data_IF_020651273469
#
_entry.id   IF_020651273469
#
_cell.length_a   1.000
_cell.length_b   1.000
_cell.length_c   1.000
_cell.angle_alpha   90.00
_cell.angle_beta   90.00
_cell.angle_gamma   90.00
#
_symmetry.space_group_name_H-M   'P 1'
#
loop_
_entity.id
_entity.type
_entity.pdbx_description
1 polymer ?
#
# COMPACT_ATOMS: atom_id res chain seq x y z
N UNK A 1 -6.84 18.99 -5.14
CA UNK A 1 -6.32 17.81 -4.45
C UNK A 1 -5.47 17.31 -4.62
N UNK A 2 -4.18 16.65 -3.84
CA UNK A 2 -2.79 16.11 -3.85
C UNK A 2 -2.55 14.65 -4.27
N UNK A 3 -1.99 14.94 -5.75
CA UNK A 3 -0.99 13.96 -6.40
C UNK A 3 -0.62 13.05 -4.85
N UNK A 4 -0.45 11.92 -5.37
CA UNK A 4 0.40 10.33 -4.86
C UNK A 4 1.10 9.35 -5.60
N UNK A 5 2.19 9.63 -5.41
CA UNK A 5 3.07 8.47 -5.98
C UNK A 5 3.38 7.57 -5.03
N UNK A 6 2.80 6.12 -4.65
CA UNK A 6 3.13 5.47 -3.75
C UNK A 6 3.92 4.26 -4.29
N UNK A 7 5.35 3.90 -3.06
CA UNK A 7 5.82 2.34 -3.56
C UNK A 7 5.18 1.52 -2.50
N UNK A 8 5.29 0.54 -2.02
CA UNK A 8 5.26 -0.12 -0.84
C UNK A 8 5.58 -1.31 -0.93
N UNK A 9 6.24 -2.47 -0.79
CA UNK A 9 6.23 -3.98 -0.27
C UNK A 9 4.85 -4.24 -0.07
N UNK A 10 4.36 -4.22 1.30
CA UNK A 10 3.11 -4.58 1.74
C UNK A 10 1.84 -3.18 1.60
N UNK A 11 1.13 -3.53 1.44
CA UNK A 11 0.08 -2.66 0.81
C UNK A 11 -1.67 -3.42 2.10
N UNK A 12 -2.01 -3.18 2.80
CA UNK A 12 -2.64 -3.38 3.97
C UNK A 12 -3.61 -2.39 4.68
N UNK A 13 -3.78 -1.23 4.42
CA UNK A 13 -4.32 0.09 4.84
C UNK A 13 -5.11 -0.14 5.92
N UNK A 14 -5.23 0.60 6.95
CA UNK A 14 -6.44 1.11 7.62
C UNK A 14 -7.64 1.24 7.01
N UNK A 15 -8.60 1.36 7.19
CA UNK A 15 -10.28 1.65 6.17
C UNK A 15 -10.09 3.39 6.26
N UNK A 16 -9.03 4.12 7.21
CA UNK A 16 -9.33 4.98 7.17
C UNK A 16 -7.98 5.97 6.08
N UNK A 17 -6.92 5.64 6.09
CA UNK A 17 -6.33 5.67 5.05
C UNK A 17 -6.07 5.27 3.87
N UNK A 18 -6.92 4.33 3.41
CA UNK A 18 -7.82 3.88 2.33
C UNK A 18 -8.53 4.62 1.87
N UNK A 19 -9.53 5.46 2.63
CA UNK A 19 -10.39 6.50 2.04
C UNK A 19 -9.97 7.51 2.09
N UNK A 20 -8.84 7.81 2.77
CA UNK A 20 -8.15 9.37 2.44
C UNK A 20 -7.64 9.21 0.86
N UNK A 21 -6.45 7.97 0.61
CA UNK A 21 -5.75 7.94 -0.13
C UNK A 21 -7.23 7.56 -1.59
N UNK A 22 -8.04 7.01 -1.45
CA UNK A 22 -9.52 7.41 -2.38
C UNK A 22 -9.85 8.70 -2.90
N UNK A 23 -10.11 9.91 -1.49
CA UNK A 23 -10.24 10.85 -1.84
C UNK A 23 -9.31 12.17 -2.44
N UNK A 24 -8.00 11.71 -2.16
CA UNK A 24 -7.14 12.47 -2.63
C UNK A 24 -7.13 12.01 -4.23
N UNK A 25 -7.08 10.61 -4.61
CA UNK A 25 -7.25 10.47 -6.19
C UNK A 25 -8.59 10.49 -6.60
N UNK A 26 -9.34 10.93 -6.34
CA UNK A 26 -10.81 11.15 -6.96
C UNK A 26 -10.88 12.31 -7.43
N UNK A 27 -10.32 13.95 -6.64
CA UNK A 27 -9.36 15.20 -7.23
C UNK A 27 -8.32 15.09 -7.97
N UNK A 28 -7.31 14.14 -8.35
CA UNK A 28 -6.23 13.86 -9.04
C UNK A 28 -5.99 13.05 -9.72
N UNK A 29 -6.32 13.05 -11.13
CA UNK A 29 -5.69 12.52 -12.34
C UNK A 29 -4.72 12.04 -12.31
N UNK A 30 -4.35 10.58 -12.02
CA UNK A 30 -2.74 10.19 -12.26
C UNK A 30 -2.06 9.99 -11.12
N UNK A 31 -2.75 9.56 -10.07
CA UNK A 31 -2.06 9.19 -8.56
C UNK A 31 -2.01 8.05 -8.13
N UNK A 32 -0.91 6.83 -8.18
CA UNK A 32 -0.31 5.65 -8.85
C UNK A 32 -0.02 5.14 -7.20
N UNK A 33 -0.17 3.76 -7.12
CA UNK A 33 0.34 2.52 -6.20
C UNK A 33 1.12 1.86 -6.72
N UNK A 34 2.24 1.69 -7.04
CA UNK A 34 3.27 0.32 -7.14
C UNK A 34 3.32 -0.45 -5.91
N UNK A 35 3.14 -1.83 -5.93
CA UNK A 35 3.14 -2.70 -5.13
C UNK A 35 4.36 -3.87 -5.65
N UNK A 36 4.04 -4.74 -4.35
CA UNK A 36 5.07 -6.27 -5.22
C UNK A 36 4.32 -6.97 -5.95
N UNK A 37 4.39 -7.19 -6.90
CA UNK A 37 3.76 -8.65 -7.89
C UNK A 37 4.74 -9.52 -7.59
N UNK A 38 5.48 -10.00 -6.37
CA UNK A 38 6.02 -11.27 -6.14
C UNK A 38 6.48 -10.83 -4.96
N UNK A 39 6.08 -12.19 -3.96
CA UNK A 39 6.36 -12.00 -2.70
C UNK A 39 6.05 -13.50 -2.35
N UNK A 40 7.29 -13.63 -1.14
CA UNK A 40 6.79 -15.16 -0.38
C UNK A 40 5.56 -15.39 0.30
N UNK A 41 4.90 -14.09 0.64
CA UNK A 41 3.58 -14.32 1.46
C UNK A 41 2.63 -13.70 0.44
N UNK A 42 2.05 -14.71 -0.47
CA UNK A 42 0.85 -14.58 -1.23
C UNK A 42 -0.42 -14.17 -0.76
N UNK A 43 -0.79 -14.48 0.17
CA UNK A 43 -1.61 -14.22 1.35
C UNK A 43 -1.91 -12.45 1.09
N UNK A 44 -0.86 -11.70 1.09
CA UNK A 44 -0.69 -10.81 1.57
C UNK A 44 -1.19 -10.00 -0.04
N UNK A 45 -0.44 -10.47 -0.82
CA UNK A 45 -1.18 -10.34 -2.17
C UNK A 45 -2.44 -10.24 -2.51
N UNK A 46 -2.75 -11.27 -2.00
CA UNK A 46 -4.58 -11.48 -1.95
C UNK A 46 -5.38 -10.30 -1.34
N UNK A 47 -4.90 -10.05 0.00
CA UNK A 47 -5.41 -9.15 0.68
C UNK A 47 -5.32 -7.63 0.25
N UNK A 48 -3.49 -7.06 -0.78
CA UNK A 48 -3.68 -6.13 -1.12
C UNK A 48 -5.01 -5.79 -2.65
N UNK A 49 -5.37 -7.06 -3.25
CA UNK A 49 -6.15 -7.17 -4.44
C UNK A 49 -7.53 -7.09 -4.19
N UNK A 50 -8.19 -7.27 -2.90
CA UNK A 50 -9.32 -6.40 -2.58
C UNK A 50 -9.23 -5.14 -2.84
N UNK A 51 -8.39 -4.22 -1.85
CA UNK A 51 -8.55 -3.12 -1.95
C UNK A 51 -8.29 -2.45 -3.30
N UNK A 52 -7.75 -2.81 -4.40
CA UNK A 52 -7.48 -2.27 -5.67
C UNK A 52 -8.87 -1.93 -6.64
N UNK A 53 -9.93 -2.71 -6.59
CA UNK A 53 -11.07 -2.02 -7.29
C UNK A 53 -11.67 -0.79 -6.29
N UNK A 54 -11.28 -0.76 -5.32
CA UNK A 54 -11.74 0.12 -4.60
C UNK A 54 -11.50 1.38 -4.55
N UNK A 55 -9.41 1.72 -4.86
CA UNK A 55 -8.87 2.67 -5.21
C UNK A 55 -9.18 2.57 -6.97
N UNK A 56 -8.91 2.22 -7.68
CA UNK A 56 -9.12 1.94 -9.30
C UNK A 56 -10.38 2.39 -9.19
N UNK A 57 -11.75 2.84 -8.62
CA UNK A 57 -13.02 3.27 -9.05
C UNK A 57 -13.03 4.87 -8.52
N UNK A 58 -11.91 5.05 -7.90
CA UNK A 58 -11.37 6.88 -7.45
C UNK A 58 -9.99 7.26 -8.43
N UNK A 59 -9.78 6.66 -9.32
CA UNK A 59 -8.56 6.86 -10.89
C UNK A 59 -7.01 6.72 -10.15
N UNK A 60 -7.01 5.64 -8.86
CA UNK A 60 -5.65 5.47 -8.71
C UNK A 60 -5.38 4.08 -9.83
N UNK A 61 -4.27 4.19 -10.29
CA UNK A 61 -3.37 3.08 -11.03
C UNK A 61 -2.57 2.85 -10.94
N UNK A 62 -2.42 1.41 -10.92
CA UNK A 62 -2.24 0.01 -9.47
C UNK A 62 -1.16 -0.86 -11.10
N UNK A 63 0.07 -0.74 -10.01
CA UNK A 63 1.13 -1.55 -10.72
C UNK A 63 1.67 -2.96 -9.91
N UNK A 64 1.88 -4.05 -10.19
CA UNK A 64 2.46 -4.84 -9.47
C UNK A 64 3.92 -5.08 -10.23
N UNK A 65 5.18 -4.86 -9.39
CA UNK A 65 6.24 -4.47 -9.94
C UNK A 65 6.64 -6.50 -9.78
N UNK A 66 7.40 -6.19 -10.84
CA UNK A 66 7.32 -8.09 -11.05
C UNK A 66 9.04 -8.16 -11.60
N UNK A 67 9.63 -7.15 -11.53
CA UNK A 67 11.24 -7.27 -12.26
C UNK A 67 12.43 -8.49 -11.05
N UNK A 68 12.04 -7.72 -9.76
CA UNK A 68 12.67 -8.57 -8.67
C UNK A 68 11.43 -8.35 -7.14
N UNK A 69 11.75 -8.57 -6.17
CA UNK A 69 11.66 -8.59 -4.79
C UNK A 69 11.67 -7.05 -4.57
N UNK A 70 10.35 -6.30 -4.45
CA UNK A 70 10.05 -4.71 -3.92
C UNK A 70 10.55 -5.08 -2.33
N UNK A 71 11.21 -3.63 -1.90
CA UNK A 71 11.11 -3.97 -0.48
C UNK A 71 11.28 -2.44 -0.50
N UNK A 72 10.93 -1.51 -1.00
CA UNK A 72 10.98 0.18 -0.81
C UNK A 72 10.07 0.35 -0.34
N UNK A 73 9.96 1.39 0.73
CA UNK A 73 8.46 2.40 0.95
C UNK A 73 9.06 4.11 1.19
N UNK A 74 8.22 4.55 -0.49
CA UNK A 74 8.48 5.73 -0.83
C UNK A 74 7.18 5.91 -0.75
N UNK A 75 6.60 7.18 -0.55
CA UNK A 75 5.67 8.27 -0.81
C UNK A 75 6.08 9.54 -1.66
N UNK A 76 5.73 9.60 -2.88
CA UNK A 76 5.69 11.63 -3.34
C UNK A 76 4.19 11.83 -3.20
N UNK A 77 4.11 13.07 -2.47
CA UNK A 77 2.71 13.79 -2.48
C UNK A 77 3.00 14.93 -3.21
N UNK A 78 2.36 15.46 -4.09
CA UNK A 78 2.99 16.97 -4.54
C UNK A 78 4.41 16.98 -4.68
N UNK A 79 4.86 18.02 -3.39
CA UNK A 79 6.60 18.28 -4.03
C UNK A 79 7.35 17.37 -2.26
N UNK A 80 6.38 16.72 -1.97
CA UNK A 80 7.27 15.98 -0.60
C UNK A 80 7.21 14.61 -0.74
N UNK A 81 8.21 14.43 -0.03
CA UNK A 81 8.56 12.70 -0.59
C UNK A 81 9.08 12.54 1.14
N UNK A 82 8.90 11.03 1.21
CA UNK A 82 8.64 10.17 2.57
C UNK A 82 9.47 8.93 2.29
N UNK A 83 9.91 8.52 2.44
CA UNK A 83 11.12 7.80 2.20
C UNK A 83 11.30 6.82 4.16
N UNK A 84 11.50 5.53 4.15
CA UNK A 84 11.82 5.13 5.19
C UNK A 84 11.73 3.47 5.54
N UNK A 85 11.49 3.03 6.80
CA UNK A 85 11.03 1.83 6.85
C UNK A 85 9.60 0.81 6.37
N UNK A 86 8.29 1.94 6.84
CA UNK A 86 7.33 1.70 7.17
C UNK A 86 6.42 1.45 5.84
N UNK A 87 5.97 0.23 5.63
CA UNK A 87 4.81 -0.28 4.84
C UNK A 87 4.00 0.90 4.66
N UNK A 88 3.08 0.68 4.16
CA UNK A 88 1.62 1.15 3.76
C UNK A 88 0.23 0.03 4.76
N UNK A 89 1.01 -0.72 5.59
CA UNK A 89 0.15 -1.65 6.64
C UNK A 89 -0.19 -1.16 7.87
N UNK A 90 -1.10 -1.55 8.62
CA UNK A 90 -1.75 -1.69 9.49
C UNK A 90 -0.70 -2.09 10.72
N UNK A 91 0.17 -2.98 10.02
CA UNK A 91 1.39 -3.54 11.39
C UNK A 91 2.18 -2.20 10.98
N UNK A 92 3.41 -1.56 10.21
CA UNK A 92 4.07 -0.55 9.77
C UNK A 92 3.47 0.23 10.84
N UNK A 93 2.03 1.07 10.57
CA UNK A 93 1.36 2.21 10.98
C UNK A 93 1.26 2.30 12.66
N UNK A 94 0.71 1.27 13.30
CA UNK A 94 0.37 1.17 14.84
C UNK A 94 1.12 0.20 15.15
N UNK A 95 2.05 -0.74 15.18
CA UNK A 95 2.62 -1.73 15.95
C UNK A 95 3.82 -1.21 16.19
N UNK A 96 4.64 -1.42 14.59
CA UNK A 96 5.81 -1.26 14.39
C UNK A 96 6.83 -0.24 14.92
N UNK A 97 7.99 -0.25 15.63
CA UNK A 97 8.47 1.06 15.57
C UNK A 97 9.45 1.43 14.19
N UNK A 98 8.82 2.83 13.65
CA UNK A 98 9.27 2.70 11.87
C UNK A 98 9.94 3.80 11.61
N UNK A 99 10.74 4.31 11.12
CA UNK A 99 11.23 5.98 10.67
C UNK A 99 10.79 5.89 9.55
N UNK A 100 10.91 7.68 9.27
CA UNK A 100 10.04 7.80 7.78
C UNK A 100 10.78 9.59 8.15
N UNK A 101 11.36 9.54 6.93
CA UNK A 101 12.16 10.88 6.85
C UNK A 101 11.29 11.78 5.99
N UNK A 102 11.09 12.83 6.10
CA UNK A 102 9.81 13.73 5.29
C UNK A 102 10.75 15.03 4.83
N UNK A 103 11.29 15.17 3.57
CA UNK A 103 11.66 15.66 2.69
C UNK A 103 10.50 17.07 1.96
N UNK A 104 10.29 17.72 2.01
CA UNK A 104 9.60 18.96 0.86
C UNK A 104 10.74 19.51 -0.06
N UNK A 105 10.79 19.25 -1.21
CA UNK A 105 11.52 19.34 -2.13
C UNK A 105 11.53 19.00 -3.51
N UNK A 106 10.93 19.79 -4.44
CA UNK A 106 10.57 20.16 -5.51
C UNK A 106 11.38 19.08 -6.53
N UNK A 107 12.84 19.64 -6.38
CA UNK A 107 13.24 18.69 -7.31
C UNK A 107 13.72 17.08 -6.95
N UNK A 108 13.52 16.77 -6.06
CA UNK A 108 13.73 15.45 -5.15
C UNK A 108 12.32 14.84 -5.23
N UNK A 109 10.97 15.61 -5.02
CA UNK A 109 10.11 15.20 -5.57
C UNK A 109 10.21 14.36 -7.26
N UNK A 110 10.38 15.20 -8.21
CA UNK A 110 10.69 15.25 -9.23
C UNK A 110 11.72 14.06 -9.58
N UNK A 111 12.79 13.81 -8.94
CA UNK A 111 13.80 12.98 -9.41
C UNK A 111 13.16 11.38 -8.80
N UNK A 112 12.34 10.97 -7.55
CA UNK A 112 11.76 10.03 -7.03
C UNK A 112 10.78 9.57 -8.18
N UNK A 113 9.73 10.73 -8.92
CA UNK A 113 8.54 9.97 -9.51
C UNK A 113 9.34 9.64 -10.70
N UNK A 114 10.43 10.41 -11.36
CA UNK A 114 11.26 9.55 -12.52
C UNK A 114 11.67 7.85 -12.14
N UNK A 115 12.10 7.91 -10.64
CA UNK A 115 12.18 6.58 -10.76
C UNK A 115 11.26 5.80 -10.43
N UNK A 116 9.62 6.38 -9.89
CA UNK A 116 8.97 5.43 -10.00
C UNK A 116 8.21 5.01 -11.62
N UNK A 117 8.90 5.69 -12.23
CA UNK A 117 7.98 6.06 -13.63
C UNK A 117 8.97 4.56 -14.24
N UNK A 118 10.54 4.56 -14.37
CA UNK A 118 10.75 3.16 -14.22
C UNK A 118 10.82 1.38 -13.53
N UNK A 119 10.25 1.86 -12.39
CA UNK A 119 9.50 1.16 -11.60
C UNK A 119 8.32 0.77 -12.47
N UNK A 120 7.20 1.42 -12.87
CA UNK A 120 5.81 1.40 -13.57
C UNK A 120 6.77 0.39 -14.62
N UNK A 121 7.27 0.67 -15.49
CA UNK A 121 7.51 0.04 -17.05
C UNK A 121 8.20 -1.34 -16.70
N UNK A 122 8.38 -1.85 -15.20
CA UNK A 122 8.66 -3.23 -14.89
C UNK A 122 7.52 -4.25 -14.35
N UNK A 123 6.46 -2.88 -14.30
CA UNK A 123 5.32 -3.51 -13.66
C UNK A 123 3.74 -4.10 -14.53
N UNK A 124 3.36 -4.98 -13.88
CA UNK A 124 1.83 -5.55 -14.63
C UNK A 124 0.97 -3.86 -13.98
N UNK A 125 0.33 -3.51 -15.05
CA UNK A 125 -0.73 -2.70 -14.48
C UNK A 125 -1.69 -3.10 -14.26
N UNK A 126 -2.61 -3.25 -13.46
CA UNK A 126 -3.83 -4.25 -12.91
C UNK A 126 -4.84 -3.31 -13.26
N UNK A 127 -5.61 -3.82 -14.22
CA UNK A 127 -7.28 -3.64 -14.27
C UNK A 127 -8.23 -4.04 -13.96
N UNK A 128 -9.16 -3.86 -14.05
CA UNK A 128 -10.59 -4.43 -13.82
C UNK A 128 -10.70 -5.73 -14.46
N UNK A 129 -10.29 -5.91 -15.57
CA UNK A 129 -10.66 -7.04 -16.20
C UNK A 129 -9.38 -8.35 -15.90
N UNK A 130 -8.14 -7.74 -15.51
CA UNK A 130 -7.52 -9.15 -15.12
C UNK A 130 -7.68 -9.42 -13.73
N UNK A 131 -8.25 -8.23 -12.84
CA UNK A 131 -9.15 -8.66 -11.73
C UNK A 131 -10.02 -9.25 -11.57
N UNK A 132 -10.97 -9.23 -12.77
CA UNK A 132 -12.09 -10.02 -13.08
C UNK A 132 -12.03 -11.38 -13.71
N UNK A 133 -11.00 -11.81 -14.25
CA UNK A 133 -10.02 -12.81 -15.07
C UNK A 133 -9.46 -13.70 -13.97
N UNK A 134 -8.88 -13.20 -12.62
CA UNK A 134 -8.52 -13.93 -11.72
C UNK A 134 -9.46 -14.34 -10.50
N UNK A 135 -10.69 -13.55 -10.56
CA UNK A 135 -12.06 -13.99 -9.52
C UNK A 135 -12.73 -14.99 -9.75
N UNK A 136 -12.35 -16.03 -9.10
CA UNK A 136 -13.05 -17.23 -8.75
C UNK A 136 -14.05 -16.50 -7.17
N UNK A 137 -15.28 -16.97 -6.99
CA UNK A 137 -15.61 -16.82 -5.27
C UNK A 137 -15.21 -17.16 -4.64
N UNK A 138 -14.46 -18.10 -4.68
CA UNK A 138 -13.43 -18.65 -3.29
C UNK A 138 -12.13 -17.98 -2.93
N UNK A 139 -11.92 -17.16 -4.24
CA UNK A 139 -10.27 -16.80 -4.22
C UNK A 139 -11.09 -15.06 -3.48
N UNK A 140 -12.02 -14.86 -3.88
CA UNK A 140 -12.62 -13.21 -2.99
C UNK A 140 -12.76 -13.56 -1.65
N UNK A 141 -13.30 -14.75 -1.36
CA UNK A 141 -13.89 -14.87 0.21
C UNK A 141 -12.28 -15.66 1.04
N UNK A 142 -11.11 -16.12 0.11
CA UNK A 142 -9.94 -16.28 0.75
C UNK A 142 -9.22 -15.60 1.13
N UNK A 143 -9.43 -14.28 0.00
CA UNK A 143 -8.58 -13.56 0.03
C UNK A 143 -9.35 -11.98 1.61
N UNK A 144 -10.67 -12.45 1.16
CA UNK A 144 -11.18 -11.25 2.47
C UNK A 144 -11.07 -12.12 3.82
N UNK A 145 -10.73 -13.70 4.02
CA UNK A 145 -10.28 -14.44 5.14
C UNK A 145 -8.90 -13.84 5.62
N UNK A 146 -7.89 -13.43 4.57
CA UNK A 146 -6.47 -13.47 4.77
C UNK A 146 -6.60 -12.03 5.39
N UNK A 147 -7.21 -11.40 4.38
CA UNK A 147 -7.30 -9.80 4.55
C UNK A 147 -7.94 -9.29 6.47
N UNK A 148 -9.25 -10.14 6.76
CA UNK A 148 -9.46 -10.45 8.24
C UNK A 148 -8.33 -10.46 9.09
N UNK A 149 -7.58 -11.85 8.77
CA UNK A 149 -6.57 -12.22 9.77
C UNK A 149 -5.32 -11.36 9.63
N UNK A 150 -5.06 -10.67 8.71
CA UNK A 150 -3.82 -9.86 8.85
C UNK A 150 -4.19 -8.43 9.70
N UNK A 151 -5.80 -8.25 9.58
CA UNK A 151 -5.56 -6.54 9.78
C UNK A 151 -6.07 -6.54 11.27
N UNK A 152 -6.95 -7.95 11.92
CA UNK A 152 -7.69 -8.37 12.99
C UNK A 152 -6.88 -8.94 13.91
N UNK A 153 -6.12 -9.96 14.05
CA UNK A 153 -5.23 -10.78 14.48
C UNK A 153 -4.07 -9.84 15.60
N UNK A 154 -3.34 -9.62 13.98
CA UNK A 154 -1.94 -8.63 14.53
C UNK A 154 -2.64 -6.98 15.36
N UNK A 155 -3.55 -6.51 15.09
CA UNK A 155 -4.13 -5.57 15.92
C UNK A 155 -4.69 -5.71 16.61
N UNK A 156 -5.19 -6.80 17.38
CA UNK A 156 -5.69 -7.51 18.69
C UNK A 156 -4.55 -7.84 19.66
N UNK A 157 -3.87 -8.53 19.09
CA UNK A 157 -2.84 -9.05 19.93
C UNK A 157 -1.53 -8.05 20.31
N UNK A 158 -1.34 -6.92 18.85
CA UNK A 158 -0.45 -6.03 19.78
C UNK A 158 -1.06 -5.18 20.31
N UNK A 159 -1.93 -4.85 20.50
CA UNK A 159 -2.68 -3.86 21.37
C UNK A 159 -2.78 -4.33 22.77
N UNK A 160 -3.31 -6.16 23.35
CA UNK A 160 -3.10 -6.86 24.29
C UNK A 160 -1.36 -6.53 24.76
N UNK A 161 -0.66 -6.95 24.03
CA UNK A 161 1.17 -7.03 24.48
C UNK A 161 1.25 -5.51 25.19
N UNK A 162 1.25 -4.23 24.24
CA UNK A 162 1.50 -2.71 24.77
C UNK A 162 0.35 -2.32 25.84
N UNK A 163 -0.69 -2.70 26.19
CA UNK A 163 -1.73 -2.31 27.37
C UNK A 163 -1.03 -3.36 28.54
N UNK A 164 -0.53 -4.56 28.19
CA UNK A 164 0.10 -5.61 29.68
C UNK A 164 0.95 -4.78 30.18
N UNK A 165 2.14 -4.45 28.93
CA UNK A 165 3.38 -3.51 29.41
C UNK A 165 3.20 -2.75 30.36
N UNK A 166 2.14 -1.26 29.89
CA UNK A 166 1.83 -0.33 30.56
C UNK A 166 1.37 -0.67 31.96
N UNK A 167 0.27 -1.45 31.70
CA UNK A 167 -0.04 -1.98 33.85
C UNK A 167 0.59 -2.50 34.82
N UNK A 168 2.06 -2.60 34.19
CA UNK A 168 2.74 -3.55 34.85
C UNK A 168 4.50 -1.97 35.60
N UNK A 169 4.05 -0.68 35.39
CA UNK A 169 4.87 0.12 35.76
C UNK A 169 4.25 1.05 36.62
#
# INVERSE_FOLDING_TARGET
GKRFDIVSAYFSPSQTILRRLAKAAKHNKGSRLVVAGKTDNNATIAAARLLYRYLMRRKTRIFEFQSRPLHMKLMVIDDTVYIGSANLDVRSMFINLEIMVRVKDARLALHMRKLIDEMVKQSEEQTRILLKARDSYWSRFKAALAYFLVNSVDYTIGRRITFGLIRNR
#
